data_IF_141463715028
#
_entry.id   IF_141463715028
#
_cell.length_a   1.000
_cell.length_b   1.000
_cell.length_c   1.000
_cell.angle_alpha   90.00
_cell.angle_beta   90.00
_cell.angle_gamma   90.00
#
_symmetry.space_group_name_H-M   'P 1'
#
loop_
_entity.id
_entity.type
_entity.pdbx_description
1 polymer ?
#
# COMPACT_ATOMS: atom_id res chain seq x y z
N UNK A 1 72.14 48.09 13.77
CA UNK A 1 71.38 47.17 14.50
C UNK A 1 69.64 48.13 14.96
N UNK A 2 69.22 47.09 14.04
CA UNK A 2 67.28 47.60 14.10
C UNK A 2 66.77 46.68 14.30
N UNK A 3 66.03 46.66 15.61
CA UNK A 3 65.02 45.51 16.35
C UNK A 3 63.98 45.59 15.53
N UNK A 4 63.69 44.42 14.77
CA UNK A 4 62.44 43.89 14.57
C UNK A 4 61.22 43.47 15.81
N UNK A 5 60.53 44.81 15.82
CA UNK A 5 58.97 44.25 17.02
C UNK A 5 58.18 43.14 16.44
N UNK A 6 58.43 42.36 16.24
CA UNK A 6 57.09 41.22 15.99
C UNK A 6 56.05 41.51 16.94
N UNK A 7 54.90 42.01 16.11
CA UNK A 7 53.25 41.92 16.90
C UNK A 7 52.40 40.98 16.83
N UNK A 8 52.52 39.72 18.26
CA UNK A 8 52.12 39.27 18.34
C UNK A 8 50.34 39.73 18.42
N UNK A 9 49.85 39.09 17.28
CA UNK A 9 48.22 38.93 16.63
C UNK A 9 47.79 38.29 17.73
N UNK A 10 47.44 37.68 19.16
CA UNK A 10 47.12 36.95 19.99
C UNK A 10 45.57 37.21 19.42
N UNK A 11 44.95 36.50 18.71
CA UNK A 11 43.17 36.65 18.33
C UNK A 11 42.44 36.46 19.39
N UNK A 12 42.05 36.49 20.46
CA UNK A 12 41.61 36.29 21.33
C UNK A 12 39.40 35.66 20.68
N UNK A 13 39.72 34.90 20.90
CA UNK A 13 38.74 34.24 20.48
C UNK A 13 37.59 34.03 21.84
N UNK A 14 37.01 35.65 21.41
CA UNK A 14 36.04 35.65 22.49
C UNK A 14 34.49 34.61 22.20
N UNK A 15 34.57 33.34 22.98
CA UNK A 15 33.87 32.79 23.10
C UNK A 15 32.69 33.87 23.78
N UNK A 16 31.95 34.82 23.50
CA UNK A 16 30.62 35.33 23.89
C UNK A 16 29.72 34.26 24.58
N UNK A 17 29.94 33.97 25.89
CA UNK A 17 28.77 32.63 26.42
C UNK A 17 27.52 33.74 26.58
N UNK A 18 26.86 33.66 25.18
CA UNK A 18 25.52 34.66 24.75
C UNK A 18 24.60 32.68 25.70
N UNK A 19 23.93 33.36 26.47
CA UNK A 19 22.70 32.36 27.39
C UNK A 19 21.81 32.77 26.08
N UNK A 20 21.20 31.53 25.52
CA UNK A 20 19.90 31.61 25.03
C UNK A 20 18.61 31.93 25.21
N UNK A 21 18.45 32.98 24.56
CA UNK A 21 17.29 33.67 24.83
C UNK A 21 15.98 33.42 24.65
N UNK A 22 14.98 33.93 25.60
CA UNK A 22 12.93 32.71 26.02
C UNK A 22 12.79 32.89 24.11
N UNK A 23 13.34 33.45 23.27
CA UNK A 23 12.20 34.16 22.67
C UNK A 23 13.10 32.60 21.21
N UNK A 24 14.51 32.70 21.52
CA UNK A 24 15.52 32.16 20.87
C UNK A 24 14.49 30.37 20.82
N UNK A 25 14.88 30.11 21.95
CA UNK A 25 14.38 28.88 22.65
C UNK A 25 12.60 28.53 22.66
N UNK A 26 11.80 29.46 22.41
CA UNK A 26 10.40 29.22 21.76
C UNK A 26 10.06 29.26 19.99
N UNK A 27 11.01 29.82 19.10
CA UNK A 27 10.79 29.65 17.65
C UNK A 27 11.70 28.43 17.70
N UNK A 28 12.86 27.82 18.41
CA UNK A 28 12.88 26.42 18.68
C UNK A 28 11.87 25.14 18.76
N UNK A 29 11.55 25.28 19.63
CA UNK A 29 10.12 24.60 20.57
C UNK A 29 9.49 24.64 19.04
N UNK A 30 8.88 25.63 18.58
CA UNK A 30 7.62 25.72 17.28
C UNK A 30 8.03 24.90 16.66
N UNK A 31 9.67 25.22 16.08
CA UNK A 31 9.96 24.37 14.34
C UNK A 31 9.51 22.68 14.69
N UNK A 32 10.02 22.41 16.23
CA UNK A 32 10.49 21.21 16.27
C UNK A 32 9.18 20.42 16.96
N UNK A 33 7.99 21.58 16.88
CA UNK A 33 6.83 20.97 16.97
C UNK A 33 5.96 20.86 15.63
N UNK A 34 6.22 21.15 14.71
CA UNK A 34 5.53 21.41 13.43
C UNK A 34 6.05 20.52 13.03
N UNK A 35 7.63 20.03 12.73
CA UNK A 35 8.24 19.12 12.70
C UNK A 35 8.03 17.65 12.89
N UNK A 36 7.79 17.23 14.02
CA UNK A 36 7.06 16.31 14.81
C UNK A 36 5.49 16.15 14.40
N UNK A 37 4.69 17.02 14.03
CA UNK A 37 3.76 17.25 13.71
C UNK A 37 3.56 16.47 11.96
N UNK A 38 4.47 17.13 11.17
CA UNK A 38 4.56 16.06 10.01
C UNK A 38 5.01 15.15 9.71
N UNK A 39 5.82 14.58 10.92
CA UNK A 39 6.19 13.13 10.88
C UNK A 39 5.15 12.13 10.98
N UNK A 40 4.41 12.65 12.52
CA UNK A 40 3.00 11.65 12.67
C UNK A 40 2.31 11.57 11.49
N UNK A 41 1.84 12.47 10.83
CA UNK A 41 0.90 12.48 9.60
C UNK A 41 1.94 11.55 8.57
N UNK A 42 3.11 11.39 8.12
CA UNK A 42 3.99 10.96 7.22
C UNK A 42 3.35 9.72 7.68
N UNK A 43 3.97 8.70 9.14
CA UNK A 43 3.90 8.01 9.62
C UNK A 43 2.56 7.10 9.68
N UNK A 44 1.12 7.93 10.17
CA UNK A 44 -0.05 7.32 9.76
C UNK A 44 -0.46 6.88 8.32
N UNK A 45 0.28 7.75 7.59
CA UNK A 45 -0.14 7.56 5.95
C UNK A 45 0.46 6.50 5.29
N UNK A 46 1.88 6.14 6.29
CA UNK A 46 2.69 5.16 5.68
C UNK A 46 2.06 3.31 6.47
N UNK A 47 1.20 3.76 7.48
CA UNK A 47 0.58 2.40 7.80
C UNK A 47 -0.56 2.04 7.25
N UNK A 48 -1.17 3.15 6.79
CA UNK A 48 -2.59 2.87 5.77
C UNK A 48 -2.19 2.26 4.58
N UNK A 49 -1.31 2.72 3.87
CA UNK A 49 -0.59 2.40 2.49
C UNK A 49 -0.30 0.90 2.61
N UNK A 50 0.19 0.57 3.88
CA UNK A 50 1.17 -0.85 4.06
C UNK A 50 -0.45 -1.61 4.17
N UNK A 51 -1.36 -1.34 5.37
CA UNK A 51 -1.89 -2.11 5.44
C UNK A 51 -3.04 -2.48 4.02
N UNK A 52 -3.73 -1.50 3.40
CA UNK A 52 -4.07 -1.89 2.13
C UNK A 52 -3.10 -2.26 1.12
N UNK A 53 -1.97 -2.45 1.26
CA UNK A 53 -0.89 -3.06 0.48
C UNK A 53 -0.73 -4.60 0.62
N UNK A 54 -1.19 -4.67 1.73
CA UNK A 54 -1.10 -6.27 2.46
C UNK A 54 -2.49 -7.02 2.15
N UNK A 55 -3.87 -5.82 2.33
CA UNK A 55 -4.99 -6.55 1.71
C UNK A 55 -5.30 -6.59 -0.05
N UNK A 56 -4.13 -6.01 -0.72
CA UNK A 56 -4.57 -6.07 -2.37
C UNK A 56 -3.54 -7.56 -2.74
N UNK A 57 -2.29 -7.46 -1.66
CA UNK A 57 -2.08 -9.04 -2.04
C UNK A 57 -2.58 -10.12 -1.55
N UNK A 58 -3.37 -10.05 -0.56
CA UNK A 58 -4.02 -11.34 -0.01
C UNK A 58 -5.26 -11.31 -1.44
N UNK A 59 -6.07 -10.83 -2.04
CA UNK A 59 -6.95 -10.70 -2.81
C UNK A 59 -5.98 -11.26 -4.20
N UNK A 60 -5.20 -10.53 -4.54
CA UNK A 60 -4.77 -11.17 -5.82
C UNK A 60 -4.11 -12.59 -5.89
N UNK A 61 -3.28 -13.23 -4.67
CA UNK A 61 -3.25 -14.43 -4.28
C UNK A 61 -3.99 -15.36 -4.41
N UNK A 62 -5.40 -14.81 -3.89
CA UNK A 62 -6.32 -15.64 -3.40
C UNK A 62 -7.26 -15.59 -4.98
N UNK A 63 -7.16 -14.81 -5.77
CA UNK A 63 -7.61 -14.78 -7.06
C UNK A 63 -7.32 -15.56 -8.37
N UNK A 64 -6.20 -15.07 -8.32
CA UNK A 64 -4.65 -16.17 -9.09
C UNK A 64 -4.91 -17.58 -8.79
N UNK A 65 -4.60 -17.98 -7.36
CA UNK A 65 -5.13 -19.26 -7.02
C UNK A 65 -6.41 -19.78 -7.40
N UNK A 66 -7.44 -19.66 -6.64
CA UNK A 66 -8.73 -20.05 -8.00
C UNK A 66 -8.81 -20.27 -9.22
N UNK A 67 -8.51 -18.87 -9.85
CA UNK A 67 -8.24 -19.01 -11.28
C UNK A 67 -7.27 -20.00 -11.90
N UNK A 68 -6.28 -20.86 -11.15
CA UNK A 68 -5.39 -21.63 -11.53
C UNK A 68 -6.52 -22.51 -11.43
N UNK A 69 -6.61 -23.07 -10.14
CA UNK A 69 -7.80 -24.36 -9.95
C UNK A 69 -8.62 -24.74 -11.27
N UNK A 70 -9.19 -23.55 -11.52
CA UNK A 70 -10.62 -23.53 -12.59
C UNK A 70 -9.91 -23.93 -13.73
N UNK A 71 -8.54 -23.60 -14.04
CA UNK A 71 -7.85 -23.59 -15.38
C UNK A 71 -7.22 -25.39 -15.39
N UNK A 72 -6.24 -25.25 -14.07
CA UNK A 72 -6.60 -27.16 -13.91
C UNK A 72 -7.61 -28.08 -14.15
N UNK A 73 -8.64 -27.78 -13.94
CA UNK A 73 -10.07 -28.51 -13.38
C UNK A 73 -9.79 -29.32 -14.83
N UNK A 74 -9.84 -30.56 -14.73
CA UNK A 74 -10.85 -31.92 -15.87
C UNK A 74 -11.85 -31.31 -16.11
N UNK A 75 -12.96 -30.85 -15.61
CA UNK A 75 -13.73 -30.96 -16.10
C UNK A 75 -14.09 -29.11 -16.01
N UNK A 76 -14.09 -28.44 -17.61
CA UNK A 76 -14.84 -26.83 -17.18
C UNK A 76 -15.96 -26.60 -16.35
N UNK A 77 -15.59 -25.34 -15.91
CA UNK A 77 -16.60 -24.77 -14.74
C UNK A 77 -17.97 -24.69 -15.18
N UNK A 78 -19.10 -24.89 -15.02
CA UNK A 78 -20.26 -24.95 -15.70
C UNK A 78 -20.60 -23.44 -15.55
N UNK A 79 -21.40 -22.44 -16.63
CA UNK A 79 -22.08 -21.27 -16.62
C UNK A 79 -22.45 -21.18 -15.37
N UNK A 80 -22.37 -19.95 -14.12
CA UNK A 80 -22.85 -19.95 -13.39
C UNK A 80 -22.23 -18.48 -12.41
N UNK A 81 -22.97 -17.73 -11.47
CA UNK A 81 -22.73 -16.77 -10.51
C UNK A 81 -22.71 -17.13 -9.23
N UNK A 82 -21.46 -17.39 -8.92
CA UNK A 82 -21.33 -17.44 -7.64
C UNK A 82 -21.00 -16.58 -6.73
N UNK A 83 -21.28 -16.73 -5.10
CA UNK A 83 -20.81 -15.14 -4.44
C UNK A 83 -20.67 -16.03 -3.15
N UNK A 84 -19.91 -15.23 -2.17
CA UNK A 84 -19.88 -15.69 -1.05
C UNK A 84 -19.35 -14.55 -0.21
N UNK A 85 -19.09 -14.87 1.37
CA UNK A 85 -17.92 -14.46 2.04
C UNK A 85 -17.48 -15.33 2.69
N UNK A 86 -16.00 -15.03 3.11
CA UNK A 86 -14.93 -15.40 3.67
C UNK A 86 -15.07 -16.00 5.24
N UNK A 87 -15.05 -16.80 6.21
CA UNK A 87 -15.68 -17.13 7.70
C UNK A 87 -14.75 -16.28 8.21
N UNK A 88 -14.86 -15.37 9.58
CA UNK A 88 -14.45 -14.89 10.17
C UNK A 88 -13.21 -15.57 10.73
N UNK A 89 -12.68 -16.67 10.75
CA UNK A 89 -11.45 -17.50 11.17
C UNK A 89 -10.19 -17.53 10.30
N UNK A 90 -10.92 -16.78 8.97
CA UNK A 90 -9.62 -17.23 8.00
C UNK A 90 -8.91 -15.76 7.45
N UNK A 91 -7.86 -15.90 6.75
CA UNK A 91 -6.70 -14.76 6.86
C UNK A 91 -7.45 -13.61 5.49
N UNK A 92 -9.26 -14.23 5.23
CA UNK A 92 -9.67 -13.24 4.48
C UNK A 92 -10.91 -13.43 4.65
N UNK A 93 -10.70 -13.16 6.25
CA UNK A 93 -11.94 -12.33 6.91
C UNK A 93 -11.95 -10.95 6.31
N UNK A 94 -13.39 -10.59 6.38
CA UNK A 94 -13.66 -9.29 5.85
C UNK A 94 -14.06 -9.19 4.23
N UNK A 95 -13.67 -10.52 3.84
CA UNK A 95 -13.72 -10.24 1.65
C UNK A 95 -15.04 -10.76 1.83
N UNK A 96 -15.64 -10.35 0.45
CA UNK A 96 -16.68 -10.92 -0.39
C UNK A 96 -16.03 -11.34 -1.67
N UNK A 97 -16.12 -12.76 -2.21
CA UNK A 97 -16.33 -13.08 -3.43
C UNK A 97 -17.36 -12.97 -4.34
N UNK A 98 -16.72 -13.33 -5.36
CA UNK A 98 -17.90 -13.14 -6.96
C UNK A 98 -17.14 -14.35 -8.25
N UNK A 99 -17.87 -15.06 -8.05
CA UNK A 99 -16.82 -15.66 -9.61
C UNK A 99 -17.93 -15.77 -10.58
N UNK A 100 -17.92 -15.39 -11.77
CA UNK A 100 -18.50 -15.60 -13.30
C UNK A 100 -18.18 -16.43 -13.73
N UNK A 101 -18.91 -17.11 -14.55
CA UNK A 101 -18.65 -17.65 -15.29
C UNK A 101 -19.29 -17.98 -16.50
N UNK A 102 -18.95 -17.55 -17.36
CA UNK A 102 -19.44 -17.06 -18.64
C UNK A 102 -19.23 -17.52 -19.97
N UNK A 103 -19.87 -18.09 -21.56
CA UNK A 103 -19.66 -18.34 -22.26
C UNK A 103 -19.65 -17.40 -23.35
N UNK A 104 -18.22 -17.02 -24.26
CA UNK A 104 -18.14 -15.89 -24.92
C UNK A 104 -17.66 -16.49 -26.49
N UNK A 105 -18.32 -15.74 -27.12
CA UNK A 105 -18.00 -16.36 -28.47
C UNK A 105 -17.45 -15.54 -29.90
N UNK A 106 -15.69 -15.02 -29.52
CA UNK A 106 -15.33 -14.10 -30.15
C UNK A 106 -14.95 -13.98 -31.32
N UNK A 107 -15.17 -14.55 -32.24
CA UNK A 107 -15.52 -15.19 -33.73
C UNK A 107 -16.29 -16.45 -34.09
N UNK A 108 -16.79 -16.76 -34.74
CA UNK A 108 -17.47 -17.65 -35.39
C UNK A 108 -16.68 -19.29 -35.51
N UNK A 109 -17.19 -20.31 -34.90
CA UNK A 109 -16.40 -21.25 -34.53
C UNK A 109 -15.38 -21.36 -33.08
N UNK A 110 -15.49 -20.49 -32.80
CA UNK A 110 -14.53 -20.17 -31.38
C UNK A 110 -15.49 -20.03 -30.77
N UNK A 111 -15.46 -21.26 -29.55
CA UNK A 111 -16.44 -21.03 -28.22
C UNK A 111 -14.66 -20.91 -26.96
N UNK A 112 -14.95 -19.75 -26.31
CA UNK A 112 -14.28 -19.61 -24.80
C UNK A 112 -14.87 -19.26 -23.65
N UNK A 113 -14.58 -20.08 -22.80
CA UNK A 113 -15.36 -19.83 -21.45
C UNK A 113 -14.55 -18.93 -20.84
N UNK A 114 -15.25 -17.32 -20.44
CA UNK A 114 -14.45 -16.57 -19.36
C UNK A 114 -14.90 -16.94 -18.13
N UNK A 115 -13.93 -17.32 -17.00
CA UNK A 115 -14.11 -17.40 -15.89
C UNK A 115 -13.71 -16.15 -14.82
N UNK A 116 -14.35 -15.01 -14.39
CA UNK A 116 -13.76 -13.62 -13.78
C UNK A 116 -14.07 -14.55 -12.20
N UNK A 117 -13.19 -13.45 -11.62
CA UNK A 117 -13.30 -13.61 -9.86
C UNK A 117 -12.86 -12.27 -9.94
N UNK A 118 -13.90 -11.84 -8.65
CA UNK A 118 -14.01 -10.39 -8.25
C UNK A 118 -13.92 -10.66 -6.77
N UNK A 119 -13.17 -10.05 -6.10
CA UNK A 119 -12.88 -9.63 -4.70
C UNK A 119 -13.26 -8.47 -4.11
N UNK A 120 -13.98 -8.53 -3.18
CA UNK A 120 -14.05 -7.11 -2.48
C UNK A 120 -14.01 -6.82 -1.04
N UNK A 121 -13.46 -5.59 -0.79
CA UNK A 121 -13.27 -5.36 0.64
C UNK A 121 -13.14 -3.67 1.28
N UNK A 122 -13.24 -3.91 2.78
CA UNK A 122 -13.62 -2.70 3.00
C UNK A 122 -12.38 -2.00 4.19
N UNK A 123 -11.92 -0.97 3.65
CA UNK A 123 -11.27 -0.07 4.57
C UNK A 123 -11.60 1.05 4.73
N UNK A 124 -11.86 1.03 6.16
CA UNK A 124 -12.35 1.97 6.59
C UNK A 124 -13.74 2.68 6.12
N UNK A 125 -13.84 3.73 5.28
CA UNK A 125 -15.03 4.03 4.32
C UNK A 125 -15.02 3.54 3.08
N UNK A 126 -13.86 2.87 2.55
CA UNK A 126 -13.36 2.98 1.38
C UNK A 126 -13.63 1.62 0.91
N UNK A 127 -14.24 1.15 -0.47
CA UNK A 127 -14.74 -0.02 -0.50
C UNK A 127 -13.75 -0.48 -1.96
N UNK A 128 -12.86 -1.26 -2.01
CA UNK A 128 -12.21 -1.41 -2.56
C UNK A 128 -12.05 -3.02 -3.73
N UNK A 129 -12.31 -2.99 -4.73
CA UNK A 129 -12.17 -4.19 -5.69
C UNK A 129 -11.14 -4.62 -6.35
N UNK A 130 -10.93 -5.90 -6.41
CA UNK A 130 -9.64 -6.80 -7.23
C UNK A 130 -10.95 -7.42 -8.24
N UNK A 131 -10.76 -7.33 -9.62
CA UNK A 131 -10.78 -8.47 -10.68
C UNK A 131 -10.02 -8.99 -11.35
N UNK A 132 -10.35 -10.10 -11.61
CA UNK A 132 -9.11 -11.35 -12.49
C UNK A 132 -9.85 -11.73 -13.51
N UNK A 133 -9.68 -12.35 -14.48
CA UNK A 133 -10.22 -12.98 -15.46
C UNK A 133 -9.16 -14.04 -16.45
N UNK A 134 -10.02 -14.80 -16.34
CA UNK A 134 -9.22 -16.16 -17.27
C UNK A 134 -9.96 -16.34 -18.57
N UNK A 135 -9.48 -17.15 -19.75
CA UNK A 135 -10.32 -17.49 -20.94
C UNK A 135 -9.61 -19.01 -20.63
N UNK A 136 -10.64 -19.85 -20.49
CA UNK A 136 -10.30 -21.23 -21.16
C UNK A 136 -11.43 -21.98 -21.98
N UNK A 137 -10.77 -23.35 -22.91
CA UNK A 137 -11.51 -23.85 -23.74
C UNK A 137 -12.23 -24.86 -23.35
N UNK A 138 -13.69 -24.50 -23.70
CA UNK A 138 -14.43 -25.33 -22.95
C UNK A 138 -13.92 -27.14 -23.46
N UNK A 139 -13.80 -27.73 -22.44
CA UNK A 139 -13.26 -29.01 -22.19
C UNK A 139 -14.68 -30.09 -22.31
#
# INVERSE_FOLDING_TARGET
MSKARTHNFEKKFFFQKEGFTILEVLISLSILLITLMVLFQSFSTSIFILSSTKNLWKAISFAQNELLKSERATVSPSVSINQGEFESESEMSGFRWKKFVRDTKPFPGIEIRQINYQLLWHEGKHVYTYDADIYVKPK
#
